data_IF_691706534536
#
_entry.id   IF_691706534536
#
_cell.length_a   1.000
_cell.length_b   1.000
_cell.length_c   1.000
_cell.angle_alpha   90.00
_cell.angle_beta   90.00
_cell.angle_gamma   90.00
#
_symmetry.space_group_name_H-M   'P 1'
#
loop_
_entity.id
_entity.type
_entity.pdbx_description
1 polymer ?
#
# COMPACT_ATOMS: atom_id res chain seq x y z
N UNK A 1 13.57 60.82 -38.93
CA UNK A 1 14.69 59.42 -37.99
C UNK A 1 14.95 59.59 -36.82
N UNK A 2 14.06 58.65 -36.09
CA UNK A 2 14.70 58.52 -34.79
C UNK A 2 13.45 57.75 -34.57
N UNK A 3 13.44 56.32 -34.58
CA UNK A 3 12.17 55.30 -34.60
C UNK A 3 13.11 53.93 -34.71
N UNK A 4 13.64 53.92 -33.86
CA UNK A 4 14.67 52.60 -33.47
C UNK A 4 15.77 52.59 -32.39
N UNK A 5 14.86 52.23 -30.72
CA UNK A 5 16.07 51.42 -30.08
C UNK A 5 15.65 50.33 -28.96
N UNK A 6 14.08 50.29 -29.06
CA UNK A 6 13.43 49.87 -27.72
C UNK A 6 13.09 48.49 -28.04
N UNK A 7 14.29 47.21 -28.83
CA UNK A 7 13.53 46.24 -28.51
C UNK A 7 15.43 45.68 -29.17
N UNK A 8 16.10 45.08 -27.67
CA UNK A 8 16.03 43.33 -27.60
C UNK A 8 16.56 43.13 -26.31
N UNK A 9 15.92 43.77 -25.46
CA UNK A 9 15.98 43.23 -23.86
C UNK A 9 15.01 42.48 -23.44
N UNK A 10 13.35 42.47 -23.88
CA UNK A 10 12.27 41.43 -23.63
C UNK A 10 13.05 40.48 -24.15
N UNK A 11 13.12 39.77 -25.73
CA UNK A 11 13.32 38.61 -26.60
C UNK A 11 14.68 37.75 -25.46
N UNK A 12 15.61 38.25 -24.75
CA UNK A 12 16.66 37.99 -24.30
C UNK A 12 16.58 37.22 -22.87
N UNK A 13 15.62 38.01 -21.95
CA UNK A 13 15.04 37.06 -21.03
C UNK A 13 14.24 36.45 -21.03
N UNK A 14 13.36 35.99 -21.79
CA UNK A 14 12.19 35.00 -21.91
C UNK A 14 13.33 34.00 -22.73
N UNK A 15 14.34 33.97 -23.17
CA UNK A 15 14.97 32.99 -24.20
C UNK A 15 15.96 31.71 -23.24
N UNK A 16 16.14 32.76 -22.19
CA UNK A 16 16.96 31.39 -20.86
C UNK A 16 15.70 31.56 -19.92
N UNK A 17 15.74 29.32 -19.90
CA UNK A 17 15.15 29.08 -18.79
C UNK A 17 15.39 29.73 -17.55
N UNK A 18 14.36 30.48 -16.97
CA UNK A 18 14.37 30.68 -15.41
C UNK A 18 15.36 30.24 -14.38
N UNK A 19 15.00 28.74 -14.15
CA UNK A 19 15.31 27.44 -13.40
C UNK A 19 16.44 26.48 -14.48
N UNK A 20 17.53 26.09 -13.86
CA UNK A 20 18.14 25.15 -14.69
C UNK A 20 17.96 23.89 -13.82
N UNK A 21 18.15 23.01 -14.79
CA UNK A 21 17.81 21.31 -14.10
C UNK A 21 18.44 20.97 -13.30
N UNK A 22 18.15 20.08 -12.08
CA UNK A 22 18.80 19.86 -11.16
C UNK A 22 19.93 18.47 -11.26
N UNK A 23 21.05 19.61 -11.13
CA UNK A 23 22.74 18.41 -11.64
C UNK A 23 22.77 17.09 -10.72
N UNK A 24 21.76 16.87 -9.88
CA UNK A 24 21.77 15.29 -8.98
C UNK A 24 20.97 14.48 -10.28
N UNK A 25 19.96 14.92 -10.93
CA UNK A 25 19.54 14.13 -12.09
C UNK A 25 20.09 13.63 -13.11
N UNK A 26 21.38 14.39 -13.53
CA UNK A 26 21.80 14.66 -14.79
C UNK A 26 23.16 14.00 -14.53
N UNK A 27 23.97 13.95 -13.30
CA UNK A 27 24.98 13.76 -12.57
C UNK A 27 25.87 12.09 -12.92
N UNK A 28 26.74 12.45 -13.64
CA UNK A 28 27.74 11.00 -13.57
C UNK A 28 27.52 9.70 -12.54
N UNK A 29 27.28 9.91 -11.38
CA UNK A 29 27.38 9.24 -10.25
C UNK A 29 25.77 8.70 -9.95
N UNK A 30 24.73 9.21 -10.33
CA UNK A 30 23.74 9.34 -10.68
C UNK A 30 23.24 8.53 -11.68
N UNK A 31 24.08 8.87 -12.75
CA UNK A 31 23.37 7.90 -13.80
C UNK A 31 24.01 6.51 -13.59
N UNK A 32 25.50 6.29 -13.26
CA UNK A 32 26.02 4.76 -12.59
C UNK A 32 25.41 4.13 -11.35
N UNK A 33 25.03 4.66 -10.58
CA UNK A 33 23.46 4.21 -9.52
C UNK A 33 22.13 3.46 -10.10
N UNK A 34 22.01 4.73 -11.58
CA UNK A 34 20.64 3.44 -12.05
C UNK A 34 21.15 2.98 -12.78
N UNK A 35 22.14 2.64 -13.42
CA UNK A 35 22.33 2.01 -14.52
C UNK A 35 22.87 0.19 -13.88
N UNK A 36 23.42 0.38 -12.28
CA UNK A 36 23.12 -0.77 -11.21
C UNK A 36 21.80 -1.23 -11.31
N UNK A 37 20.57 -0.28 -11.08
CA UNK A 37 19.77 -0.68 -10.95
C UNK A 37 19.06 -1.37 -12.02
N UNK A 38 18.97 -0.63 -12.77
CA UNK A 38 18.77 -1.58 -14.29
C UNK A 38 19.08 -3.03 -14.81
N UNK A 39 20.39 -2.90 -14.23
CA UNK A 39 21.39 -3.82 -14.67
C UNK A 39 21.00 -5.28 -13.31
N UNK A 40 20.71 -4.80 -12.44
CA UNK A 40 20.09 -5.75 -11.29
C UNK A 40 18.45 -6.56 -11.80
N UNK A 41 17.46 -5.23 -11.94
CA UNK A 41 16.17 -5.47 -12.87
C UNK A 41 16.43 -7.00 -14.13
N UNK A 42 17.76 -6.29 -15.14
CA UNK A 42 18.13 -7.28 -16.41
C UNK A 42 18.40 -8.95 -15.76
N UNK A 43 19.13 -8.72 -15.17
CA UNK A 43 19.56 -10.34 -14.01
C UNK A 43 18.31 -10.71 -13.47
N UNK A 44 17.12 -9.93 -12.78
CA UNK A 44 16.22 -10.86 -12.28
C UNK A 44 15.43 -11.37 -12.98
N UNK A 45 15.01 -11.06 -14.49
CA UNK A 45 14.45 -11.46 -15.81
C UNK A 45 14.96 -12.67 -16.24
N UNK A 46 16.51 -13.00 -16.18
CA UNK A 46 17.12 -14.16 -16.82
C UNK A 46 16.97 -14.99 -15.50
N UNK A 47 17.35 -14.87 -13.76
CA UNK A 47 16.75 -16.04 -12.91
C UNK A 47 15.50 -16.19 -13.34
N UNK A 48 14.31 -15.34 -13.46
CA UNK A 48 13.09 -16.06 -13.26
C UNK A 48 13.03 -16.80 -14.59
N UNK A 49 13.62 -16.91 -15.89
CA UNK A 49 13.53 -17.73 -17.46
C UNK A 49 14.30 -18.95 -16.50
N UNK A 50 15.44 -19.10 -15.88
CA UNK A 50 16.30 -20.26 -15.69
C UNK A 50 14.95 -21.05 -14.67
N UNK A 51 14.30 -20.16 -13.44
CA UNK A 51 13.41 -21.04 -12.69
C UNK A 51 12.13 -21.46 -13.21
N UNK A 52 11.52 -20.83 -14.15
CA UNK A 52 10.73 -21.09 -15.28
C UNK A 52 10.93 -22.16 -15.52
N UNK A 53 11.84 -22.48 -16.07
CA UNK A 53 12.61 -23.52 -17.02
C UNK A 53 12.31 -25.08 -16.27
N UNK A 54 13.09 -24.75 -14.74
CA UNK A 54 13.12 -25.68 -13.60
C UNK A 54 11.50 -26.45 -13.45
N UNK A 55 10.53 -25.30 -13.08
CA UNK A 55 9.41 -25.75 -12.51
C UNK A 55 8.55 -25.69 -13.28
N UNK A 56 8.62 -25.40 -15.01
CA UNK A 56 7.44 -25.98 -16.33
C UNK A 56 8.33 -26.30 -17.32
N UNK A 57 9.50 -27.48 -17.23
CA UNK A 57 10.17 -28.29 -17.89
C UNK A 57 8.62 -28.36 -19.39
N UNK A 58 8.90 -28.31 -20.54
CA UNK A 58 7.57 -28.14 -21.81
C UNK A 58 6.76 -27.38 -21.28
N UNK A 59 6.27 -26.35 -20.46
CA UNK A 59 4.79 -25.53 -20.31
C UNK A 59 4.27 -26.29 -19.21
N UNK A 60 4.28 -27.80 -19.01
CA UNK A 60 3.45 -27.85 -17.62
C UNK A 60 4.21 -28.28 -16.58
N UNK A 61 3.21 -28.02 -15.50
CA UNK A 61 3.62 -28.09 -13.99
C UNK A 61 3.18 -29.01 -13.48
N UNK A 62 4.56 -29.86 -13.90
CA UNK A 62 4.55 -31.14 -13.33
C UNK A 62 5.45 -31.91 -12.12
N UNK A 63 6.39 -30.30 -11.72
CA UNK A 63 6.67 -30.64 -10.09
C UNK A 63 5.93 -30.15 -9.11
N UNK A 64 5.35 -30.92 -8.10
CA UNK A 64 4.75 -30.16 -7.19
C UNK A 64 5.95 -30.75 -5.82
N UNK A 65 5.86 -29.40 -5.50
CA UNK A 65 7.45 -28.78 -4.31
C UNK A 65 6.77 -29.74 -3.11
N UNK A 66 7.28 -30.07 -2.71
CA UNK A 66 7.35 -30.18 -0.91
C UNK A 66 8.37 -29.44 0.18
N UNK A 67 7.41 -28.54 0.71
CA UNK A 67 8.26 -27.47 1.74
C UNK A 67 8.79 -28.45 2.43
N UNK A 68 8.89 -29.99 2.72
CA UNK A 68 9.53 -30.21 3.27
C UNK A 68 11.18 -30.89 3.09
N UNK A 69 11.06 -30.67 1.98
CA UNK A 69 12.34 -30.93 1.19
C UNK A 69 13.09 -29.46 1.24
N UNK A 70 14.62 -29.47 1.82
CA UNK A 70 15.73 -28.23 1.71
C UNK A 70 15.36 -27.73 0.20
N UNK A 71 15.85 -28.60 -1.20
CA UNK A 71 16.16 -28.34 -2.08
C UNK A 71 14.71 -27.10 -2.86
N UNK A 72 13.81 -27.92 -2.45
CA UNK A 72 12.24 -27.61 -3.09
C UNK A 72 12.00 -26.20 -2.32
N UNK A 73 12.21 -26.10 -1.08
CA UNK A 73 12.17 -24.32 -0.15
C UNK A 73 13.38 -23.20 -0.95
N UNK A 74 14.31 -24.03 -1.19
CA UNK A 74 15.14 -23.33 -1.61
C UNK A 74 15.01 -22.80 -2.95
N UNK A 75 14.41 -23.37 -4.20
CA UNK A 75 14.07 -23.02 -5.39
C UNK A 75 12.94 -21.86 -5.35
N UNK A 76 11.87 -21.82 -4.27
CA UNK A 76 10.91 -20.89 -3.81
C UNK A 76 11.30 -19.67 -3.23
N UNK A 77 12.47 -19.96 -2.51
CA UNK A 77 13.14 -18.78 -1.90
C UNK A 77 13.89 -17.88 -2.96
N UNK A 78 14.56 -18.29 -4.11
CA UNK A 78 15.45 -17.78 -4.73
C UNK A 78 13.87 -17.37 -5.67
N UNK A 79 12.58 -17.34 -6.34
CA UNK A 79 11.90 -17.39 -7.28
C UNK A 79 11.06 -16.10 -6.43
N UNK A 80 11.02 -16.17 -5.09
CA UNK A 80 10.51 -15.25 -4.48
C UNK A 80 11.50 -14.04 -4.31
N UNK A 81 12.78 -13.91 -4.46
CA UNK A 81 13.90 -13.39 -4.28
C UNK A 81 13.73 -12.69 -5.98
N UNK A 82 13.92 -13.11 -7.09
CA UNK A 82 13.62 -12.92 -8.33
C UNK A 82 12.77 -11.81 -8.46
N UNK A 83 11.50 -12.15 -8.30
CA UNK A 83 10.14 -11.55 -7.70
C UNK A 83 10.46 -9.62 -7.66
N UNK A 84 10.97 -9.90 -6.08
CA UNK A 84 11.21 -8.70 -5.35
C UNK A 84 12.60 -7.89 -6.30
N UNK A 85 13.34 -8.46 -6.71
CA UNK A 85 14.50 -7.35 -7.55
C UNK A 85 13.87 -7.37 -8.95
N UNK A 86 12.91 -8.32 -9.39
CA UNK A 86 12.71 -7.34 -10.94
C UNK A 86 10.95 -6.29 -10.42
N UNK A 87 11.32 -6.07 -8.79
CA UNK A 87 9.64 -4.65 -8.62
C UNK A 87 8.71 -5.52 -9.18
N UNK A 88 8.20 -6.83 -9.11
CA UNK A 88 7.19 -7.35 -9.59
C UNK A 88 6.47 -7.78 -8.02
N UNK A 89 7.33 -7.44 -6.79
CA UNK A 89 6.60 -7.75 -5.61
C UNK A 89 6.67 -6.27 -4.27
N UNK A 90 6.26 -5.71 -4.09
CA UNK A 90 6.62 -5.14 -2.67
C UNK A 90 7.18 -5.89 -1.79
N UNK A 91 7.54 -5.35 -1.15
CA UNK A 91 8.69 -5.56 0.24
C UNK A 91 7.35 -6.84 1.55
N UNK A 92 6.00 -6.40 1.49
CA UNK A 92 5.69 -7.27 2.38
C UNK A 92 4.87 -8.43 1.40
N UNK A 93 4.80 -8.68 -0.01
CA UNK A 93 4.66 -10.04 -0.70
C UNK A 93 6.08 -10.92 -0.76
N UNK A 94 7.23 -10.06 -1.02
CA UNK A 94 7.99 -10.80 -0.76
C UNK A 94 8.45 -11.29 0.68
N UNK A 95 8.40 -11.00 1.74
CA UNK A 95 8.16 -11.50 3.04
C UNK A 95 6.97 -12.46 3.59
N UNK A 96 5.62 -12.65 2.84
CA UNK A 96 4.74 -13.21 3.18
C UNK A 96 5.21 -14.48 1.83
N UNK A 97 5.85 -14.25 0.58
CA UNK A 97 5.65 -15.73 -0.31
C UNK A 97 6.90 -16.76 0.42
N UNK A 98 8.00 -15.73 1.09
CA UNK A 98 9.43 -16.74 1.45
C UNK A 98 8.90 -17.35 2.77
N UNK A 99 8.35 -17.19 3.58
CA UNK A 99 8.18 -17.44 4.75
C UNK A 99 6.93 -18.56 4.73
N UNK A 100 5.99 -18.67 3.94
CA UNK A 100 5.04 -19.69 3.58
C UNK A 100 5.94 -21.09 3.74
N UNK A 101 6.65 -21.22 2.79
CA UNK A 101 7.80 -22.82 2.19
C UNK A 101 8.28 -23.00 3.58
N UNK A 102 9.20 -21.74 4.25
CA UNK A 102 9.97 -21.82 5.26
C UNK A 102 9.50 -22.17 6.68
N UNK A 103 7.78 -21.68 6.96
CA UNK A 103 7.45 -21.98 8.12
C UNK A 103 6.89 -23.22 8.02
N UNK A 104 6.71 -24.09 6.94
CA UNK A 104 6.01 -25.65 5.79
C UNK A 104 7.31 -26.28 6.61
N UNK A 105 8.42 -25.89 6.02
CA UNK A 105 9.90 -26.74 6.70
C UNK A 105 10.48 -26.79 7.98
N UNK A 106 9.82 -25.75 8.75
CA UNK A 106 10.59 -25.59 10.03
C UNK A 106 9.57 -26.19 10.95
N UNK A 107 8.36 -26.36 10.15
CA UNK A 107 6.79 -27.13 10.97
C UNK A 107 7.27 -29.06 10.84
N UNK A 108 7.88 -28.87 9.46
CA UNK A 108 8.06 -30.52 9.06
C UNK A 108 9.23 -30.85 10.09
N UNK A 109 10.40 -30.23 10.26
CA UNK A 109 11.69 -30.35 11.15
C UNK A 109 11.08 -31.01 12.45
N UNK A 110 10.04 -29.96 13.09
CA UNK A 110 9.17 -29.96 14.78
C UNK A 110 8.80 -31.41 14.55
N UNK A 111 7.82 -31.59 13.37
CA UNK A 111 7.00 -32.89 13.76
C UNK A 111 7.83 -34.18 13.49
N UNK A 112 8.71 -34.22 12.94
CA UNK A 112 10.06 -35.23 12.24
C UNK A 112 10.92 -35.26 13.29
N UNK A 113 10.57 -34.96 14.29
CA UNK A 113 11.68 -35.11 15.83
C UNK A 113 12.85 -34.77 15.75
N UNK A 114 13.19 -33.79 14.54
CA UNK A 114 14.61 -33.38 14.44
C UNK A 114 15.20 -32.61 15.54
N UNK A 115 14.07 -31.01 16.45
CA UNK A 115 14.84 -30.98 17.68
C UNK A 115 14.38 -31.60 18.85
N UNK A 116 14.45 -32.96 18.63
CA UNK A 116 14.17 -34.18 20.18
C UNK A 116 14.95 -33.45 21.24
N UNK A 117 16.29 -33.06 20.75
CA UNK A 117 17.40 -33.41 21.79
C UNK A 117 17.56 -32.38 22.74
N UNK A 118 16.99 -30.66 22.26
CA UNK A 118 16.60 -29.93 22.90
C UNK A 118 15.10 -29.31 23.16
N UNK A 119 14.08 -30.35 22.84
CA UNK A 119 12.63 -30.01 22.82
C UNK A 119 12.59 -31.23 24.22
N UNK A 120 12.32 -32.40 24.02
CA UNK A 120 12.27 -33.67 24.62
C UNK A 120 12.33 -33.22 26.08
N UNK A 121 13.32 -32.98 26.74
CA UNK A 121 13.82 -32.58 28.19
C UNK A 121 12.48 -31.88 28.78
N UNK A 122 12.39 -30.63 28.12
CA UNK A 122 11.29 -29.89 28.40
C UNK A 122 9.38 -30.28 28.52
N UNK A 123 9.45 -30.86 27.15
CA UNK A 123 8.23 -31.84 27.22
C UNK A 123 8.14 -32.81 28.68
N UNK A 124 8.75 -33.58 28.77
CA UNK A 124 9.38 -34.77 29.80
C UNK A 124 8.78 -33.64 30.79
N UNK A 125 9.10 -33.06 31.30
CA UNK A 125 9.49 -31.95 32.58
C UNK A 125 8.02 -31.66 32.70
N UNK A 126 7.17 -31.15 31.71
CA UNK A 126 5.84 -30.64 31.21
C UNK A 126 4.96 -31.67 31.51
N UNK A 127 4.80 -33.14 31.13
CA UNK A 127 4.43 -34.11 31.32
C UNK A 127 4.29 -34.16 32.63
N UNK A 128 5.11 -34.10 33.47
CA UNK A 128 5.10 -34.52 34.82
C UNK A 128 4.52 -33.57 35.74
N UNK A 129 4.77 -32.44 35.65
CA UNK A 129 3.53 -31.92 36.26
C UNK A 129 2.16 -31.41 35.22
N UNK A 130 1.43 -31.91 34.48
CA UNK A 130 0.23 -32.05 34.08
C UNK A 130 -0.36 -32.76 34.65
N UNK A 131 0.52 -34.69 34.91
CA UNK A 131 -0.01 -36.00 35.59
C UNK A 131 -0.14 -35.39 37.37
N UNK A 132 0.81 -34.68 37.67
CA UNK A 132 0.91 -34.27 39.33
C UNK A 132 -0.22 -33.28 39.70
N UNK A 133 -0.89 -31.77 38.23
CA UNK A 133 -1.75 -31.64 38.70
C UNK A 133 -3.08 -32.06 38.00
N UNK A 134 -3.11 -32.94 38.02
CA UNK A 134 -4.63 -33.78 37.19
C UNK A 134 -4.86 -33.71 36.28
N UNK A 135 -4.27 -33.69 35.05
CA UNK A 135 -4.32 -32.97 34.02
C UNK A 135 -4.85 -33.99 33.20
N UNK A 136 -6.08 -34.35 32.28
CA UNK A 136 -6.58 -35.43 31.45
C UNK A 136 -5.40 -35.46 30.44
N UNK A 137 -5.24 -37.16 29.71
CA UNK A 137 -4.41 -36.68 28.92
C UNK A 137 -5.58 -35.99 27.40
N UNK A 138 -4.62 -35.83 26.62
CA UNK A 138 -5.18 -34.86 25.22
C UNK A 138 -5.55 -33.34 25.89
N UNK A 139 -5.69 -32.73 27.41
CA UNK A 139 -6.29 -31.91 27.47
C UNK A 139 -5.01 -31.20 27.83
N UNK A 140 -4.71 -29.27 27.57
CA UNK A 140 -4.23 -28.65 28.06
C UNK A 140 -4.58 -27.22 28.58
N UNK A 141 -3.76 -26.87 29.29
CA UNK A 141 -4.13 -25.60 29.83
C UNK A 141 -3.89 -24.02 29.10
N UNK A 142 -4.99 -23.26 28.84
CA UNK A 142 -4.79 -22.07 27.96
C UNK A 142 -3.79 -21.49 28.47
N UNK A 143 -3.40 -20.48 27.10
CA UNK A 143 -1.89 -19.71 27.56
C UNK A 143 -2.30 -18.88 28.91
N UNK A 144 -0.67 -18.86 30.24
CA UNK A 144 -0.72 -18.14 30.98
C UNK A 144 -1.98 -19.13 32.45
N UNK A 145 -2.69 -19.98 31.98
CA UNK A 145 -3.93 -20.47 33.13
C UNK A 145 -3.26 -22.09 33.60
N UNK A 146 -2.63 -22.14 33.38
CA UNK A 146 -1.25 -23.70 33.80
C UNK A 146 -0.65 -23.03 35.23
N UNK A 147 -0.09 -24.24 35.94
CA UNK A 147 0.49 -23.67 37.09
C UNK A 147 2.01 -22.76 36.60
N UNK A 148 2.88 -22.12 37.53
CA UNK A 148 3.69 -21.44 37.66
C UNK A 148 5.10 -22.35 36.65
N UNK A 149 5.12 -23.17 37.54
CA UNK A 149 6.37 -23.83 36.85
C UNK A 149 6.03 -24.72 35.18
N UNK A 150 4.67 -24.88 35.04
CA UNK A 150 4.52 -25.12 33.65
C UNK A 150 4.47 -23.98 32.79
N UNK A 151 4.00 -22.74 33.04
CA UNK A 151 3.99 -21.91 32.08
C UNK A 151 5.50 -21.22 31.97
N UNK A 152 6.22 -21.52 32.67
CA UNK A 152 7.89 -20.94 33.43
C UNK A 152 8.21 -22.16 31.68
N UNK A 153 8.13 -23.81 31.46
CA UNK A 153 8.45 -24.45 30.47
C UNK A 153 7.83 -23.89 29.39
N UNK A 154 6.27 -23.91 29.11
CA UNK A 154 6.23 -23.46 27.89
C UNK A 154 6.71 -22.19 27.35
N UNK A 155 7.08 -20.88 28.37
CA UNK A 155 7.74 -19.89 27.86
C UNK A 155 9.12 -20.38 26.91
N UNK A 156 9.92 -21.42 27.83
CA UNK A 156 11.02 -21.61 27.14
C UNK A 156 10.78 -22.64 26.07
N UNK A 157 9.79 -23.48 25.64
CA UNK A 157 9.81 -24.18 24.73
C UNK A 157 9.28 -23.33 23.97
N UNK A 158 8.24 -22.51 23.61
CA UNK A 158 8.02 -21.23 22.75
C UNK A 158 9.49 -20.20 22.44
N UNK A 159 10.52 -20.20 23.04
CA UNK A 159 11.72 -19.33 23.29
C UNK A 159 12.44 -20.46 22.24
N UNK A 160 12.62 -21.74 22.12
CA UNK A 160 13.08 -22.71 21.56
C UNK A 160 12.66 -22.97 20.11
N UNK A 161 11.15 -22.63 19.82
CA UNK A 161 10.52 -22.80 18.21
C UNK A 161 11.11 -21.31 18.07
N UNK A 162 10.84 -20.16 18.11
CA UNK A 162 11.43 -18.99 17.90
C UNK A 162 12.94 -19.19 17.62
N UNK A 163 14.24 -19.44 18.14
CA UNK A 163 15.00 -19.42 17.84
C UNK A 163 15.33 -20.60 16.94
N UNK A 164 15.35 -21.93 16.70
CA UNK A 164 15.15 -22.75 15.79
C UNK A 164 14.14 -21.90 14.64
N UNK A 165 13.32 -21.10 14.73
CA UNK A 165 12.99 -20.42 13.37
C UNK A 165 13.34 -19.63 12.94
N UNK A 166 14.62 -18.59 13.37
CA UNK A 166 15.12 -17.31 13.05
C UNK A 166 16.21 -18.17 12.53
N UNK A 167 16.77 -19.72 13.21
CA UNK A 167 18.40 -20.24 12.69
C UNK A 167 17.88 -20.92 11.87
N UNK A 168 16.60 -21.24 10.98
CA UNK A 168 15.98 -22.16 9.59
C UNK A 168 15.99 -20.12 8.99
N UNK A 169 15.17 -19.23 8.88
CA UNK A 169 15.74 -18.55 8.32
C UNK A 169 17.39 -17.62 7.68
N UNK A 170 17.89 -18.07 8.79
CA UNK A 170 19.49 -17.81 8.39
C UNK A 170 20.23 -19.17 7.19
N UNK A 171 19.55 -19.96 7.01
CA UNK A 171 19.79 -21.48 6.71
C UNK A 171 19.57 -21.61 4.97
N UNK A 172 18.50 -20.57 4.91
CA UNK A 172 17.80 -19.61 3.53
C UNK A 172 18.91 -18.78 3.19
N UNK A 173 19.50 -18.25 3.71
CA UNK A 173 20.22 -16.91 3.31
C UNK A 173 19.35 -15.57 3.42
N UNK A 174 18.52 -15.95 4.78
CA UNK A 174 17.56 -14.11 5.05
C UNK A 174 17.75 -13.87 6.34
N UNK A 175 19.16 -13.84 6.31
CA UNK A 175 19.45 -12.63 7.47
C UNK A 175 18.76 -11.66 8.30
N UNK A 176 18.42 -10.74 7.28
CA UNK A 176 17.57 -9.30 7.04
C UNK A 176 16.33 -10.12 7.98
N UNK A 177 15.72 -10.74 7.24
CA UNK A 177 14.62 -11.61 8.10
C UNK A 177 14.98 -12.04 9.07
N UNK A 178 15.81 -12.88 9.55
CA UNK A 178 16.01 -13.23 10.76
C UNK A 178 16.47 -12.05 11.74
N UNK A 179 16.85 -10.88 11.55
CA UNK A 179 17.47 -9.61 12.26
C UNK A 179 16.03 -9.40 12.35
N UNK A 180 15.20 -8.85 11.96
CA UNK A 180 13.98 -8.52 11.67
C UNK A 180 13.33 -8.95 12.74
N UNK A 181 13.13 -10.32 12.51
CA UNK A 181 12.34 -11.58 13.84
C UNK A 181 13.16 -11.25 15.03
N UNK A 182 14.29 -11.52 15.03
CA UNK A 182 14.64 -11.35 16.37
C UNK A 182 14.71 -9.81 17.18
N UNK A 183 14.80 -8.87 16.26
CA UNK A 183 14.64 -7.45 17.06
C UNK A 183 13.75 -6.47 17.08
N UNK A 184 12.72 -6.97 15.93
CA UNK A 184 11.75 -6.16 15.62
C UNK A 184 10.36 -6.75 15.83
N UNK A 185 10.06 -7.87 16.25
CA UNK A 185 9.02 -9.14 16.12
C UNK A 185 7.85 -8.45 15.60
N UNK A 186 7.36 -7.62 16.03
CA UNK A 186 5.64 -7.21 15.93
C UNK A 186 6.27 -6.26 14.48
N UNK A 187 6.95 -5.57 13.92
CA UNK A 187 7.42 -5.53 12.81
C UNK A 187 7.38 -6.56 11.83
N UNK A 188 7.89 -7.61 11.97
CA UNK A 188 8.02 -8.77 11.22
C UNK A 188 6.72 -9.04 11.24
N UNK A 189 5.94 -9.18 12.14
CA UNK A 189 4.57 -10.18 12.22
C UNK A 189 3.77 -8.90 11.43
N UNK A 190 3.29 -7.47 11.40
CA UNK A 190 2.66 -6.76 10.75
C UNK A 190 3.23 -6.90 9.47
N UNK A 191 4.38 -6.90 8.64
CA UNK A 191 4.48 -6.82 7.48
C UNK A 191 4.12 -8.27 6.49
N UNK A 192 4.22 -9.66 7.37
CA UNK A 192 4.04 -11.35 7.87
C UNK A 192 2.44 -11.03 6.98
N UNK A 193 1.48 -10.48 7.95
CA UNK A 193 -0.04 -10.45 7.84
C UNK A 193 -0.16 -9.38 6.76
N UNK A 194 0.14 -8.05 6.63
CA UNK A 194 -0.22 -7.48 5.50
C UNK A 194 0.64 -8.24 4.25
N UNK A 195 0.93 -9.13 3.72
CA UNK A 195 1.55 -9.70 2.55
C UNK A 195 0.54 -10.61 2.79
N UNK A 196 0.42 -11.64 3.47
CA UNK A 196 -1.23 -12.34 3.59
C UNK A 196 -2.57 -11.40 2.98
N UNK A 197 -2.41 -10.62 3.39
CA UNK A 197 -3.69 -9.64 3.03
C UNK A 197 -3.57 -9.42 1.62
N UNK A 198 -2.78 -8.98 1.11
CA UNK A 198 -2.49 -9.23 -0.60
C UNK A 198 -2.85 -10.32 -1.46
N UNK A 199 -2.07 -11.40 -0.83
CA UNK A 199 -2.42 -12.65 -1.18
C UNK A 199 -4.23 -12.91 -1.76
N UNK A 200 -4.45 -13.20 -0.29
CA UNK A 200 -5.38 -13.48 0.34
C UNK A 200 -6.73 -13.12 0.09
N UNK A 201 -6.55 -11.65 0.19
CA UNK A 201 -8.04 -10.71 0.69
C UNK A 201 -8.25 -9.42 -0.64
N UNK A 202 -8.14 -10.24 -2.02
CA UNK A 202 -7.88 -9.10 -3.03
C UNK A 202 -9.01 -8.72 -3.08
N UNK A 203 -10.14 -9.28 -2.95
CA UNK A 203 -11.69 -9.07 -2.73
C UNK A 203 -12.14 -8.12 -1.59
N UNK A 204 -11.31 -7.81 -1.08
CA UNK A 204 -11.23 -7.15 -0.07
C UNK A 204 -11.65 -5.81 -0.05
N UNK A 205 -12.31 -5.06 -1.12
CA UNK A 205 -12.28 -3.81 -2.11
C UNK A 205 -12.05 -2.49 -0.96
N UNK A 206 -13.25 -2.80 0.21
CA UNK A 206 -13.28 -1.55 1.06
C UNK A 206 -12.63 -1.74 2.02
N UNK A 207 -11.60 -2.77 2.70
CA UNK A 207 -10.39 -2.31 3.60
C UNK A 207 -9.13 -1.89 2.79
N UNK A 208 -9.21 -2.82 1.49
CA UNK A 208 -8.10 -2.26 0.90
C UNK A 208 -8.28 -0.35 0.62
N UNK A 209 -9.30 0.04 0.10
CA UNK A 209 -9.37 1.17 0.19
C UNK A 209 -9.04 2.29 1.73
N UNK A 210 -9.74 1.86 2.40
CA UNK A 210 -9.25 2.79 3.46
C UNK A 210 -7.90 2.99 3.97
N UNK A 211 -7.34 1.57 4.09
CA UNK A 211 -5.29 1.21 4.26
C UNK A 211 -5.58 2.13 3.38
N UNK A 212 -5.71 2.28 2.12
CA UNK A 212 -4.76 3.51 0.86
C UNK A 212 -5.37 4.64 1.08
N UNK A 213 -6.64 4.79 1.38
CA UNK A 213 -6.67 6.28 2.00
C UNK A 213 -5.99 6.75 3.34
N UNK A 214 -5.54 6.26 3.95
CA UNK A 214 -4.60 6.57 5.68
C UNK A 214 -3.26 6.73 4.84
N UNK A 215 -2.74 5.72 3.79
CA UNK A 215 -1.62 5.68 3.31
C UNK A 215 -1.38 6.95 2.95
N UNK A 216 -2.28 7.28 1.89
CA UNK A 216 -2.11 9.27 0.99
C UNK A 216 -2.49 9.83 2.35
N UNK A 217 -2.93 9.81 3.14
CA UNK A 217 -3.07 10.86 4.55
C UNK A 217 -1.44 10.66 5.07
N UNK A 218 -1.24 9.75 5.44
CA UNK A 218 0.43 9.73 5.53
C UNK A 218 1.56 10.46 5.01
N UNK A 219 1.36 9.90 3.64
CA UNK A 219 2.14 10.64 2.59
C UNK A 219 1.74 12.00 2.18
N UNK A 220 0.57 12.27 2.26
CA UNK A 220 0.56 14.58 2.14
C UNK A 220 1.46 14.90 3.63
N UNK A 221 1.38 14.15 4.78
CA UNK A 221 2.16 15.10 5.47
C UNK A 221 3.74 14.48 6.14
N UNK A 222 4.35 13.11 4.96
CA UNK A 222 5.54 13.06 5.01
C UNK A 222 5.84 13.86 3.88
N UNK A 223 5.23 14.37 2.91
CA UNK A 223 5.38 15.54 1.53
C UNK A 223 5.53 16.88 1.79
N UNK A 224 4.78 17.10 2.56
CA UNK A 224 4.33 18.75 3.46
C UNK A 224 5.82 18.75 4.43
N UNK A 225 6.16 17.80 5.25
CA UNK A 225 7.43 18.52 6.15
C UNK A 225 8.65 18.27 5.07
N UNK A 226 8.68 17.42 4.34
CA UNK A 226 9.87 17.49 3.08
C UNK A 226 9.91 18.68 2.12
N UNK A 227 8.96 19.81 2.06
CA UNK A 227 8.41 20.95 1.36
C UNK A 227 8.02 20.76 -0.02
N UNK A 228 7.52 19.09 -0.25
CA UNK A 228 6.86 18.74 -1.17
C UNK A 228 5.64 19.07 -1.46
N UNK A 229 4.93 20.27 -1.70
CA UNK A 229 3.82 20.38 -1.51
C UNK A 229 2.31 20.22 -2.34
N UNK A 230 3.05 20.20 -3.88
CA UNK A 230 2.23 19.52 -4.73
C UNK A 230 2.03 17.96 -4.66
N UNK A 231 3.23 16.92 -4.17
CA UNK A 231 2.72 15.42 -3.95
C UNK A 231 2.08 15.38 -2.45
N UNK A 232 2.16 16.76 -1.40
CA UNK A 232 1.32 16.52 -0.60
C UNK A 232 -0.52 16.59 -0.98
N UNK A 233 -0.40 17.84 -1.65
CA UNK A 233 -2.08 18.41 -1.87
C UNK A 233 -2.44 17.07 -3.39
N UNK A 234 -1.95 16.38 -3.91
CA UNK A 234 -1.84 15.24 -4.89
C UNK A 234 -2.62 14.10 -4.01
N UNK A 235 -1.86 13.87 -2.78
CA UNK A 235 -1.76 12.61 -1.96
C UNK A 235 -3.30 12.83 -1.15
N UNK A 236 -3.99 14.42 -0.37
CA UNK A 236 -4.65 14.48 0.08
C UNK A 236 -6.04 14.35 -1.47
N UNK A 237 -6.04 15.13 -2.01
CA UNK A 237 -7.40 15.14 -3.18
C UNK A 237 -6.91 13.26 -3.74
N UNK A 238 -6.18 12.23 -3.73
CA UNK A 238 -6.51 11.08 -3.75
C UNK A 238 -6.99 10.41 -2.42
N UNK A 239 -7.09 10.80 -1.35
CA UNK A 239 -7.41 10.38 0.12
C UNK A 239 -8.95 10.90 -0.24
N UNK A 240 -9.42 11.73 -0.33
CA UNK A 240 -10.77 12.14 -0.50
C UNK A 240 -11.95 11.61 -1.86
N UNK A 241 -10.77 11.48 -2.72
CA UNK A 241 -11.42 10.50 -4.09
C UNK A 241 -11.72 8.94 -3.44
N UNK A 242 -10.50 8.63 -2.53
CA UNK A 242 -10.97 7.27 -1.93
C UNK A 242 -11.81 7.39 -1.02
N UNK A 243 -12.15 8.44 -0.50
CA UNK A 243 -13.23 8.42 0.67
C UNK A 243 -14.71 8.33 0.65
N UNK A 244 -15.10 9.18 -0.71
CA UNK A 244 -16.11 9.63 -1.81
C UNK A 244 -16.56 8.10 -1.99
N UNK A 245 -15.51 7.08 -2.51
CA UNK A 245 -15.70 6.00 -3.10
C UNK A 245 -16.53 4.70 -1.77
N UNK A 246 -15.72 4.94 -1.07
CA UNK A 246 -16.34 3.88 0.55
C UNK A 246 -17.43 4.05 1.00
N UNK A 247 -17.89 5.82 0.70
CA UNK A 247 -19.39 6.01 1.24
C UNK A 247 -19.96 5.79 0.16
N UNK A 248 -20.15 5.57 -1.16
CA UNK A 248 -20.79 5.06 -2.65
C UNK A 248 -20.62 3.50 -2.45
N UNK A 249 -20.02 2.71 -1.61
CA UNK A 249 -19.75 1.66 -1.41
C UNK A 249 -20.72 0.95 -0.47
N UNK A 250 -20.83 1.32 0.95
CA UNK A 250 -21.29 1.93 1.87
C UNK A 250 -22.79 2.10 1.50
N UNK A 251 -23.51 2.65 0.63
CA UNK A 251 -24.93 3.00 -0.03
C UNK A 251 -25.03 3.11 -1.36
N UNK A 252 -24.66 1.53 -1.94
CA UNK A 252 -24.77 1.51 -3.65
C UNK A 252 -25.90 1.77 -4.17
N UNK A 253 -27.09 1.28 -3.69
CA UNK A 253 -28.30 1.14 -3.84
C UNK A 253 -28.44 3.33 -4.45
N UNK A 254 -28.14 3.88 -3.73
CA UNK A 254 -28.49 5.24 -3.70
C UNK A 254 -27.51 6.16 -4.64
N UNK A 255 -26.14 5.34 -4.05
CA UNK A 255 -25.22 5.98 -4.95
C UNK A 255 -25.58 5.64 -6.60
N UNK A 256 -25.91 4.61 -6.75
CA UNK A 256 -26.65 4.23 -7.78
C UNK A 256 -27.55 4.80 -8.58
N UNK A 257 -28.43 4.85 -7.49
CA UNK A 257 -30.03 5.78 -7.99
C UNK A 257 -29.21 7.66 -8.76
N UNK A 258 -28.79 7.96 -7.59
CA UNK A 258 -27.80 9.41 -8.16
C UNK A 258 -27.15 9.05 -9.23
N UNK A 259 -26.17 8.16 -9.73
CA UNK A 259 -25.41 8.39 -10.62
C UNK A 259 -26.64 8.26 -12.05
N UNK A 260 -27.33 7.84 -11.80
CA UNK A 260 -28.67 7.10 -13.13
C UNK A 260 -28.95 8.60 -13.18
N UNK A 261 -29.36 8.91 -12.62
CA UNK A 261 -29.68 10.76 -12.95
C UNK A 261 -29.50 11.88 -13.43
N UNK A 262 -27.88 11.49 -12.62
CA UNK A 262 -26.91 12.61 -13.37
C UNK A 262 -26.73 12.25 -14.79
N UNK A 263 -26.33 10.75 -15.31
CA UNK A 263 -26.26 10.68 -16.67
C UNK A 263 -27.51 10.58 -17.20
N UNK A 264 -28.92 10.94 -16.80
CA UNK A 264 -29.95 10.86 -17.49
C UNK A 264 -30.08 12.72 -17.91
N UNK A 265 -29.31 13.40 -17.10
CA UNK A 265 -29.58 14.94 -17.13
C UNK A 265 -28.69 15.07 -18.19
N UNK A 266 -27.08 15.09 -18.02
CA UNK A 266 -25.72 14.94 -19.23
C UNK A 266 -26.32 14.21 -20.31
N UNK A 267 -26.89 13.40 -20.49
CA UNK A 267 -27.82 13.21 -21.66
C UNK A 267 -28.66 14.41 -22.12
N UNK A 268 -29.27 14.88 -21.76
CA UNK A 268 -30.34 15.64 -21.68
C UNK A 268 -29.62 17.20 -22.99
N UNK A 269 -28.51 17.63 -22.02
CA UNK A 269 -27.27 18.27 -22.31
C UNK A 269 -26.92 18.29 -23.22
N UNK A 270 -26.31 17.39 -24.09
CA UNK A 270 -25.27 17.26 -24.53
C UNK A 270 -25.55 16.26 -25.76
N UNK A 271 -26.36 16.81 -26.55
CA UNK A 271 -26.81 16.65 -27.82
C UNK A 271 -25.84 16.22 -28.98
N UNK A 272 -24.73 16.33 -28.47
CA UNK A 272 -23.49 16.08 -29.77
C UNK A 272 -22.01 15.75 -28.98
N UNK A 273 -22.12 14.33 -29.75
CA UNK A 273 -20.47 14.26 -29.57
C UNK A 273 -19.75 13.99 -28.45
N UNK A 274 -19.57 12.92 -27.60
CA UNK A 274 -18.40 12.31 -27.33
C UNK A 274 -18.55 11.26 -26.80
N UNK A 275 -17.67 10.08 -27.36
CA UNK A 275 -17.58 8.80 -26.61
C UNK A 275 -16.81 9.14 -24.90
N UNK A 276 -17.46 9.15 -24.05
CA UNK A 276 -16.89 9.78 -22.65
C UNK A 276 -17.31 8.12 -22.40
N UNK A 277 -16.37 6.70 -21.95
CA UNK A 277 -16.12 5.96 -20.78
C UNK A 277 -17.32 5.76 -20.01
N UNK A 278 -18.39 5.81 -20.13
CA UNK A 278 -19.50 5.41 -18.90
C UNK A 278 -18.92 4.82 -18.11
N UNK A 279 -18.29 4.91 -17.00
CA UNK A 279 -18.28 4.13 -15.78
C UNK A 279 -19.83 3.22 -15.39
N UNK A 280 -19.63 2.33 -14.76
CA UNK A 280 -20.53 0.98 -14.80
C UNK A 280 -21.80 1.81 -13.49
N UNK A 281 -22.73 2.17 -13.54
CA UNK A 281 -23.68 2.98 -12.37
C UNK A 281 -23.44 1.96 -11.27
N UNK A 282 -22.99 0.45 -11.46
CA UNK A 282 -23.32 -0.62 -10.35
C UNK A 282 -21.65 -0.65 -9.30
N UNK A 283 -20.39 0.50 -9.53
CA UNK A 283 -19.59 0.26 -9.58
C UNK A 283 -18.80 1.64 -9.20
N UNK A 284 -18.73 2.04 -8.09
CA UNK A 284 -18.22 3.64 -7.63
C UNK A 284 -16.63 3.56 -7.96
N UNK A 285 -15.64 2.24 -8.02
CA UNK A 285 -14.08 2.16 -8.45
C UNK A 285 -13.97 2.77 -9.69
N UNK A 286 -14.89 2.73 -10.75
CA UNK A 286 -14.81 3.03 -11.56
C UNK A 286 -15.12 4.63 -12.36
N UNK A 287 -15.62 5.74 -11.39
CA UNK A 287 -16.28 6.87 -11.44
C UNK A 287 -14.98 7.22 -10.94
N UNK A 288 -14.92 8.62 -12.08
CA UNK A 288 -14.15 9.92 -11.93
C UNK A 288 -14.39 10.69 -10.60
N UNK A 289 -12.76 11.31 -10.11
CA UNK A 289 -13.56 12.33 -8.70
C UNK A 289 -14.51 13.32 -9.31
N UNK A 290 -14.35 13.52 -10.54
CA UNK A 290 -15.68 14.93 -10.32
C UNK A 290 -17.08 13.93 -10.27
N UNK A 291 -17.39 13.22 -11.06
CA UNK A 291 -18.86 11.94 -11.17
C UNK A 291 -18.76 11.91 -9.10
N UNK A 292 -18.26 11.33 -8.64
CA UNK A 292 -18.20 10.75 -7.03
C UNK A 292 -18.65 12.07 -6.36
N UNK A 293 -17.71 13.26 -6.72
CA UNK A 293 -18.46 14.44 -5.89
C UNK A 293 -19.98 15.15 -6.34
N UNK A 294 -20.38 14.76 -7.45
CA UNK A 294 -21.39 14.77 -8.02
C UNK A 294 -22.75 14.14 -7.46
N UNK A 295 -22.24 12.95 -7.44
CA UNK A 295 -22.80 11.66 -6.81
C UNK A 295 -23.51 11.83 -5.33
N UNK A 296 -22.21 12.16 -4.75
CA UNK A 296 -22.06 12.16 -3.16
C UNK A 296 -22.80 13.71 -3.12
N UNK A 297 -22.91 14.69 -3.93
CA UNK A 297 -23.86 15.98 -3.92
C UNK A 297 -25.10 16.02 -4.00
N UNK A 298 -25.82 14.79 -5.05
CA UNK A 298 -26.89 14.83 -5.32
C UNK A 298 -27.57 13.50 -4.34
N UNK A 299 -26.78 12.75 -3.84
CA UNK A 299 -27.34 11.66 -2.55
C UNK A 299 -27.18 12.68 -1.33
N UNK A 300 -27.41 14.02 -1.33
CA UNK A 300 -27.32 14.76 0.04
C UNK A 300 -26.17 14.25 1.44
N UNK A 301 -25.39 13.50 0.84
CA UNK A 301 -23.91 12.82 1.72
C UNK A 301 -22.99 13.92 2.02
N UNK A 302 -22.91 15.08 0.57
CA UNK A 302 -22.35 15.82 0.95
C UNK A 302 -22.86 17.09 1.27
N UNK A 303 -22.86 17.55 2.73
CA UNK A 303 -23.98 19.25 3.18
C UNK A 303 -22.58 20.57 2.87
N UNK A 304 -23.62 21.47 3.01
CA UNK A 304 -22.89 22.93 3.03
C UNK A 304 -22.03 22.95 4.56
N UNK A 305 -21.06 23.12 4.73
CA UNK A 305 -20.12 23.57 6.22
C UNK A 305 -20.55 25.04 6.22
N UNK A 306 -21.26 25.68 7.92
CA UNK A 306 -21.42 26.77 7.92
C UNK A 306 -20.33 27.24 9.08
N UNK A 307 -19.87 28.21 9.58
CA UNK A 307 -19.18 28.69 9.96
C UNK A 307 -19.93 30.33 10.91
N UNK A 308 -19.42 30.49 11.44
CA UNK A 308 -20.08 31.65 12.11
C UNK A 308 -19.96 33.22 11.06
N UNK A 309 -18.76 33.12 9.42
CA UNK A 309 -18.73 33.99 9.17
C UNK A 309 -18.82 33.61 7.26
N UNK A 310 -19.94 32.44 7.29
CA UNK A 310 -20.22 32.13 6.20
C UNK A 310 -20.74 30.40 5.65
N UNK A 311 -21.47 30.23 5.05
CA UNK A 311 -21.96 29.62 4.20
C UNK A 311 -21.24 28.71 3.36
N UNK A 312 -20.64 27.61 3.32
CA UNK A 312 -19.44 27.18 2.33
C UNK A 312 -20.25 25.97 1.66
N UNK A 313 -20.85 25.90 0.43
CA UNK A 313 -20.60 24.72 -0.71
C UNK A 313 -20.13 23.99 -0.77
N UNK A 314 -19.65 22.96 -0.57
CA UNK A 314 -19.31 21.45 0.14
C UNK A 314 -18.57 21.03 -1.37
N UNK A 315 -19.26 20.91 -2.02
CA UNK A 315 -19.04 20.51 -3.38
C UNK A 315 -18.14 21.21 -4.53
N UNK A 316 -18.26 22.70 -4.53
CA UNK A 316 -17.24 24.02 -5.05
C UNK A 316 -16.03 23.43 -4.27
N UNK A 317 -15.62 23.16 -3.11
CA UNK A 317 -14.55 23.51 -2.25
C UNK A 317 -13.74 21.89 -2.64
N UNK A 318 -15.10 20.64 -2.72
CA UNK A 318 -14.26 19.80 -3.29
C UNK A 318 -13.92 19.36 -4.66
N UNK A 319 -14.64 20.70 -5.58
CA UNK A 319 -13.92 20.49 -7.07
C UNK A 319 -12.46 21.39 -6.89
N UNK A 320 -12.48 22.52 -5.99
CA UNK A 320 -11.11 22.68 -6.04
C UNK A 320 -9.82 22.36 -5.09
N UNK A 321 -10.06 21.29 -4.28
CA UNK A 321 -8.75 20.00 -4.03
C UNK A 321 -8.73 19.45 -5.33
N UNK A 322 -10.02 18.94 -6.14
CA UNK A 322 -9.53 18.17 -7.45
C UNK A 322 -8.94 19.02 -8.38
N UNK A 323 -9.03 20.33 -8.71
CA UNK A 323 -8.32 21.02 -9.52
C UNK A 323 -6.85 21.65 -9.12
N UNK A 324 -6.45 21.46 -7.76
CA UNK A 324 -5.51 21.86 -6.92
C UNK A 324 -4.46 20.62 -7.62
N UNK A 325 -4.84 19.25 -7.78
CA UNK A 325 -4.28 17.63 -7.50
C UNK A 325 -4.51 17.81 -9.37
N UNK A 326 -5.07 18.58 -9.89
CA UNK A 326 -4.80 18.18 -11.48
C UNK A 326 -3.72 19.56 -12.24
N UNK A 327 -3.18 20.11 -11.67
CA UNK A 327 -1.96 21.19 -11.47
C UNK A 327 -0.84 19.84 -11.82
N UNK A 328 -0.89 18.84 -11.42
CA UNK A 328 0.23 18.01 -11.51
C UNK A 328 0.49 17.87 -13.14
N UNK A 329 -0.49 17.92 -13.92
CA UNK A 329 -0.14 17.60 -15.39
C UNK A 329 0.59 19.25 -16.07
N UNK A 330 1.65 18.80 -16.41
CA UNK A 330 2.46 20.10 -17.26
C UNK A 330 1.27 20.87 -18.15
N UNK A 331 0.68 20.83 -18.89
CA UNK A 331 -0.05 21.37 -20.14
C UNK A 331 -1.45 22.14 -19.49
N UNK A 332 -1.95 21.78 -17.69
CA UNK A 332 -2.96 22.59 -17.28
C UNK A 332 -2.36 23.61 -16.65
N UNK A 333 -1.44 23.04 -15.73
CA UNK A 333 -0.65 24.10 -15.21
C UNK A 333 -0.07 25.33 -15.91
N UNK A 334 0.87 25.01 -16.98
CA UNK A 334 1.26 26.24 -18.27
C UNK A 334 0.22 27.38 -18.60
N UNK A 335 -1.56 26.24 -18.55
CA UNK A 335 -2.36 27.26 -19.16
C UNK A 335 -2.92 28.23 -17.90
N UNK A 336 -3.18 27.30 -16.98
CA UNK A 336 -4.19 27.81 -16.17
C UNK A 336 -3.28 28.67 -14.90
N UNK A 337 -2.36 27.96 -14.67
CA UNK A 337 -1.41 29.14 -13.60
C UNK A 337 0.15 28.63 -14.00
N UNK A 338 0.63 29.73 -15.17
CA UNK A 338 1.84 29.68 -15.77
C UNK A 338 2.63 29.76 -14.40
N UNK A 339 4.04 29.15 -14.85
CA UNK A 339 4.66 29.57 -13.49
C UNK A 339 5.06 29.87 -12.26
N UNK A 340 3.49 29.30 -11.51
CA UNK A 340 3.38 28.91 -10.36
C UNK A 340 4.07 27.39 -9.63
N UNK A 341 4.32 27.86 -8.74
CA UNK A 341 4.80 26.74 -7.72
C UNK A 341 3.96 26.79 -6.60
N UNK A 342 3.60 25.42 -6.35
CA UNK A 342 2.71 25.29 -4.96
C UNK A 342 3.25 25.61 -3.94
N UNK A 343 3.32 26.41 -2.98
CA UNK A 343 3.80 26.56 -1.90
C UNK A 343 2.77 26.18 -0.59
N UNK A 344 4.00 26.10 0.72
CA UNK A 344 3.32 25.82 1.72
C UNK A 344 1.52 26.49 2.15
N UNK A 345 1.35 27.29 1.41
CA UNK A 345 0.10 28.26 1.75
C UNK A 345 -1.06 27.62 1.03
N UNK A 346 -0.64 27.12 -0.11
CA UNK A 346 -1.72 26.28 -1.38
C UNK A 346 -1.34 24.58 -0.29
N UNK A 347 -0.87 24.53 0.17
CA UNK A 347 -0.80 23.15 1.09
C UNK A 347 -1.98 23.12 2.29
N UNK A 348 -1.77 24.02 2.75
CA UNK A 348 -2.36 24.20 3.79
C UNK A 348 -4.03 24.51 3.48
N UNK A 349 -4.30 25.48 2.57
CA UNK A 349 -5.64 25.41 1.80
C UNK A 349 -6.21 23.75 1.62
N UNK A 350 -5.34 23.07 0.91
CA UNK A 350 -5.91 21.56 0.62
C UNK A 350 -5.72 20.97 1.94
N UNK A 351 -4.85 21.09 2.91
CA UNK A 351 -5.18 20.49 4.21
C UNK A 351 -6.27 20.59 4.84
N UNK A 352 -7.05 21.85 4.98
CA UNK A 352 -8.20 22.39 5.81
C UNK A 352 -9.54 21.82 4.76
N UNK A 353 -9.71 21.94 3.78
CA UNK A 353 -10.39 21.70 2.68
C UNK A 353 -10.61 20.21 2.77
N UNK A 354 -9.37 19.46 3.08
CA UNK A 354 -9.62 17.77 2.96
C UNK A 354 -10.52 17.55 4.72
N UNK A 355 -9.57 17.97 5.88
CA UNK A 355 -9.99 17.91 7.13
C UNK A 355 -11.51 18.00 7.05
N UNK A 356 -12.10 19.66 6.68
CA UNK A 356 -12.80 20.11 7.19
C UNK A 356 -14.59 18.65 5.93
N UNK A 357 -13.93 18.27 4.78
CA UNK A 357 -14.48 17.60 4.31
C UNK A 357 -14.96 15.87 4.49
N UNK A 358 -13.79 15.62 5.42
CA UNK A 358 -13.71 14.40 5.71
C UNK A 358 -14.07 14.49 7.20
N UNK A 359 -14.68 15.25 8.19
CA UNK A 359 -14.79 15.81 9.57
C UNK A 359 -16.35 15.40 9.01
N UNK A 360 -17.32 16.24 8.03
CA UNK A 360 -18.89 16.10 7.87
C UNK A 360 -18.75 14.85 7.67
N UNK A 361 -18.14 13.98 6.62
CA UNK A 361 -18.44 12.89 6.17
C UNK A 361 -18.63 11.63 7.39
N UNK A 362 -17.43 11.88 8.21
CA UNK A 362 -16.98 10.60 8.68
C UNK A 362 -18.13 10.73 10.14
N UNK A 363 -18.38 11.71 10.91
CA UNK A 363 -19.67 12.09 11.49
C UNK A 363 -21.03 11.30 11.12
N UNK A 364 -21.01 11.85 10.05
CA UNK A 364 -22.81 11.53 9.60
C UNK A 364 -22.59 10.07 9.08
N UNK A 365 -21.71 9.41 8.09
CA UNK A 365 -21.41 8.22 7.80
C UNK A 365 -20.60 7.03 8.41
N UNK A 366 -19.98 7.29 9.58
CA UNK A 366 -18.68 6.78 10.35
C UNK A 366 -17.97 5.73 9.05
N UNK A 367 -17.52 6.47 8.17
CA UNK A 367 -16.60 5.90 6.99
C UNK A 367 -15.42 5.11 7.63
N UNK A 368 -14.68 5.32 8.74
CA UNK A 368 -13.54 5.00 9.52
C UNK A 368 -13.73 4.09 10.81
N UNK A 369 -15.08 3.97 11.34
CA UNK A 369 -15.51 3.28 12.21
C UNK A 369 -15.78 1.58 11.71
#
# INVERSE_FOLDING_TARGET
MDDNQDQPIEKILIAKPLAKRSKTLSSHDSNQKSLKVLDDWAKSQSIMQEISQILYPDNKFEKKLSFSNFSDVQITVLQAKALYLSYRFCREEYIYLILTPIESFHSSRWSDKFYDDRIHPILNKMDKIEKKHGLKDGHYWPAGKGPREYNKLSKEYDKIYEETFIDTLREFDLNDLADLKAKKPKEFDRLREHGRRIFHHKDATSEILRETVINYEKDAIKSSKAGAYLAGVIALAAALEGTLILICLKSTPLAEAAFKEIVKQDIKETDTKRNKKKGKAKDPTTWSFDKLIQVCTKAGWIQNIETENAVFNTSEIAHLLRKMRNYVHPARQSKEKPWMVTSEKEYQMAQSIYTALVYSLNEKYHVFK
#
